data_IF_573341183035
#
_entry.id   IF_573341183035
#
_cell.length_a   1.000
_cell.length_b   1.000
_cell.length_c   1.000
_cell.angle_alpha   90.00
_cell.angle_beta   90.00
_cell.angle_gamma   90.00
#
_symmetry.space_group_name_H-M   'P 1'
#
loop_
_entity.id
_entity.type
_entity.pdbx_description
1 polymer ?
#
# COMPACT_ATOMS: atom_id res chain seq x y z
N UNK A 1 -22.24 -3.13 -0.54
CA UNK A 1 -21.05 -3.55 0.11
C UNK A 1 -20.19 -2.88 0.83
N UNK A 2 -19.75 -3.89 1.96
CA UNK A 2 -18.96 -3.52 3.19
C UNK A 2 -17.48 -2.67 2.36
N UNK A 3 -16.93 -1.67 2.94
CA UNK A 3 -15.71 -1.37 2.35
C UNK A 3 -14.53 -2.62 2.23
N UNK A 4 -14.72 -3.29 3.02
CA UNK A 4 -13.42 -4.55 3.33
C UNK A 4 -14.01 -5.24 2.42
N UNK A 5 -15.27 -5.46 1.99
CA UNK A 5 -15.53 -6.60 0.99
C UNK A 5 -14.53 -6.24 -0.27
N UNK A 6 -14.99 -5.38 -0.58
CA UNK A 6 -14.20 -4.14 -2.04
C UNK A 6 -12.73 -4.23 -1.41
N UNK A 7 -12.36 -4.03 -0.49
CA UNK A 7 -10.45 -3.72 -0.33
C UNK A 7 -10.54 -5.76 -0.44
N UNK A 8 -11.07 -6.35 0.42
CA UNK A 8 -10.57 -7.68 0.06
C UNK A 8 -10.40 -8.56 -1.41
N UNK A 9 -11.59 -7.90 -2.03
CA UNK A 9 -11.55 -8.39 -3.74
C UNK A 9 -10.76 -7.88 -4.39
N UNK A 10 -10.48 -6.72 -5.00
CA UNK A 10 -9.46 -5.56 -4.87
C UNK A 10 -7.57 -6.07 -4.79
N UNK A 11 -7.71 -6.39 -3.51
CA UNK A 11 -6.09 -6.69 -3.12
C UNK A 11 -6.28 -8.57 -3.76
N UNK A 12 -7.17 -9.14 -3.75
CA UNK A 12 -6.97 -10.67 -3.71
C UNK A 12 -6.61 -10.60 -5.48
N UNK A 13 -7.27 -10.18 -6.53
CA UNK A 13 -7.29 -9.97 -7.77
C UNK A 13 -5.62 -8.84 -7.86
N UNK A 14 -5.16 -8.19 -7.26
CA UNK A 14 -4.04 -7.41 -6.97
C UNK A 14 -3.19 -8.69 -7.01
N UNK A 15 -3.00 -9.64 -6.19
CA UNK A 15 -2.19 -10.97 -5.71
C UNK A 15 -2.01 -12.07 -6.51
N UNK A 16 -2.84 -12.21 -7.18
CA UNK A 16 -2.72 -13.31 -8.60
C UNK A 16 -2.50 -12.44 -9.80
N UNK A 17 -2.61 -11.14 -9.73
CA UNK A 17 -1.74 -10.65 -10.99
C UNK A 17 -3.22 -10.86 -12.28
N UNK A 18 -4.63 -10.71 -11.63
CA UNK A 18 -5.37 -10.53 -13.10
C UNK A 18 -5.79 -9.12 -13.02
N UNK A 19 -5.63 -7.99 -12.50
CA UNK A 19 -5.14 -6.41 -12.47
C UNK A 19 -4.21 -5.94 -11.86
N UNK A 20 -3.37 -4.95 -12.58
CA UNK A 20 -2.68 -4.28 -12.12
C UNK A 20 -2.66 -2.89 -12.19
N UNK A 21 -3.98 -2.20 -12.37
CA UNK A 21 -4.03 -0.90 -13.06
C UNK A 21 -5.56 -0.53 -11.98
N UNK A 22 -5.41 0.47 -11.79
CA UNK A 22 -7.15 1.25 -11.82
C UNK A 22 -8.05 0.77 -12.46
N UNK A 23 -7.69 0.94 -13.71
CA UNK A 23 -8.60 0.97 -15.05
C UNK A 23 -8.95 -0.37 -15.25
N UNK A 24 -7.91 -1.62 -14.71
CA UNK A 24 -7.98 -2.87 -14.71
C UNK A 24 -9.40 -3.13 -13.75
N UNK A 25 -9.13 -2.91 -12.94
CA UNK A 25 -9.74 -3.31 -11.38
C UNK A 25 -11.41 -3.01 -11.80
N UNK A 26 -11.33 -1.88 -12.01
CA UNK A 26 -12.74 -1.00 -12.66
C UNK A 26 -13.53 -2.04 -13.91
N UNK A 27 -12.98 -2.48 -14.95
CA UNK A 27 -13.51 -2.95 -15.65
C UNK A 27 -13.47 -4.09 -15.60
N UNK A 28 -12.73 -5.18 -14.90
CA UNK A 28 -12.82 -6.82 -14.13
C UNK A 28 -14.35 -6.35 -12.99
N UNK A 29 -14.11 -6.00 -12.38
CA UNK A 29 -14.83 -5.83 -10.82
C UNK A 29 -16.07 -5.11 -11.67
N UNK A 30 -16.27 -3.84 -12.34
CA UNK A 30 -17.46 -3.34 -12.17
C UNK A 30 -17.91 -2.36 -11.64
N UNK A 31 -16.93 -2.10 -10.19
CA UNK A 31 -16.89 -0.83 -9.18
C UNK A 31 -16.69 0.39 -10.29
N UNK A 32 -17.15 1.61 -9.23
CA UNK A 32 -16.79 2.76 -9.80
C UNK A 32 -15.74 3.33 -9.37
N UNK A 33 -15.27 4.27 -10.46
CA UNK A 33 -13.89 4.71 -10.46
C UNK A 33 -13.74 5.71 -8.70
N UNK A 34 -14.25 6.32 -7.94
CA UNK A 34 -14.16 6.52 -7.18
C UNK A 34 -14.30 5.19 -5.72
N UNK A 35 -15.00 4.44 -5.91
CA UNK A 35 -14.87 2.92 -4.88
C UNK A 35 -13.54 2.29 -4.77
N UNK A 36 -12.74 2.07 -6.49
CA UNK A 36 -11.21 1.72 -6.39
C UNK A 36 -10.80 2.51 -5.81
N UNK A 37 -10.07 3.93 -6.43
CA UNK A 37 -9.44 4.83 -5.81
C UNK A 37 -9.79 4.77 -4.36
N UNK A 38 -10.49 4.62 -3.54
CA UNK A 38 -11.07 4.99 -2.64
C UNK A 38 -10.53 3.27 -1.54
N UNK A 39 -10.46 2.14 -2.11
CA UNK A 39 -10.61 0.94 -1.54
C UNK A 39 -8.53 0.85 -1.95
N UNK A 40 -8.19 1.00 -3.12
CA UNK A 40 -6.22 1.40 -3.63
C UNK A 40 -5.71 2.16 -2.37
N UNK A 41 -6.32 3.33 -2.07
CA UNK A 41 -5.78 4.23 -0.80
C UNK A 41 -5.49 3.82 0.62
N UNK A 42 -6.80 2.91 0.57
CA UNK A 42 -7.38 2.58 1.71
C UNK A 42 -6.00 0.95 1.79
N UNK A 43 -5.51 0.66 0.79
CA UNK A 43 -4.68 -0.80 0.69
C UNK A 43 -3.04 -0.45 0.48
N UNK A 44 -3.24 0.89 -0.10
CA UNK A 44 -1.72 1.49 0.29
C UNK A 44 -1.51 1.77 1.76
N UNK A 45 -2.26 2.35 2.34
CA UNK A 45 -2.64 2.71 3.79
C UNK A 45 -2.46 1.47 4.91
N UNK A 46 -2.83 0.22 4.51
CA UNK A 46 -2.65 -0.60 5.11
C UNK A 46 -1.35 -1.27 5.15
N UNK A 47 -0.73 -0.76 4.37
CA UNK A 47 0.74 -1.46 3.71
C UNK A 47 0.29 -3.08 3.05
N UNK A 48 -0.20 -2.74 2.20
CA UNK A 48 -0.93 -4.27 1.30
C UNK A 48 -0.39 -4.64 -0.15
N UNK A 49 -0.13 -2.98 -0.87
CA UNK A 49 -0.32 -2.72 -1.75
C UNK A 49 0.90 -1.83 -2.14
N UNK A 50 1.41 -1.60 -3.33
CA UNK A 50 2.11 -0.21 -3.61
C UNK A 50 2.02 0.00 -4.75
N UNK A 51 1.88 1.32 -5.47
CA UNK A 51 1.86 2.18 -6.76
C UNK A 51 2.97 2.73 -7.44
N UNK A 52 3.34 2.14 -8.64
CA UNK A 52 4.79 2.55 -8.99
C UNK A 52 4.31 2.40 -10.37
N UNK A 53 4.48 4.07 -11.30
CA UNK A 53 4.34 3.98 -12.52
C UNK A 53 3.19 3.89 -12.53
N UNK A 54 1.78 4.06 -12.09
CA UNK A 54 0.61 3.61 -12.47
C UNK A 54 0.26 2.62 -12.28
N UNK A 55 1.42 1.31 -12.38
CA UNK A 55 1.20 -0.45 -11.36
C UNK A 55 0.93 -0.42 -10.32
N UNK A 56 -0.22 -1.11 -9.86
CA UNK A 56 -0.72 -1.58 -8.62
C UNK A 56 -0.03 -3.20 -8.46
N UNK A 57 0.90 -3.37 -7.19
CA UNK A 57 1.54 -4.67 -7.12
C UNK A 57 1.11 -4.50 -5.50
N UNK A 58 1.14 -6.57 -4.93
CA UNK A 58 0.99 -6.98 -3.70
C UNK A 58 2.40 -6.00 -3.05
N UNK A 59 2.85 -5.88 -1.88
CA UNK A 59 3.62 -5.83 -1.51
C UNK A 59 4.45 -7.38 -1.00
N UNK A 60 5.70 -7.44 -0.78
CA UNK A 60 6.03 -9.05 -0.40
C UNK A 60 6.00 -9.05 1.36
N UNK A 61 5.59 -9.99 1.91
CA UNK A 61 5.97 -10.38 3.16
C UNK A 61 6.96 -9.33 3.81
N UNK A 62 7.86 -9.69 3.75
CA UNK A 62 9.24 -8.71 3.86
C UNK A 62 9.18 -7.35 3.67
N UNK A 63 8.61 -6.41 2.48
CA UNK A 63 8.59 -5.45 2.48
C UNK A 63 7.09 -4.76 3.50
N UNK A 64 6.35 -5.78 3.61
CA UNK A 64 5.12 -5.38 4.54
C UNK A 64 5.61 -5.01 6.05
N UNK A 65 6.16 -6.29 6.40
CA UNK A 65 6.44 -6.36 7.91
C UNK A 65 7.78 -4.75 8.34
N UNK A 66 8.86 -4.84 7.47
CA UNK A 66 9.78 -3.79 7.38
C UNK A 66 8.86 -2.29 7.10
N UNK A 67 7.96 -2.03 6.16
CA UNK A 67 7.08 -1.02 6.30
C UNK A 67 6.66 -0.78 7.22
N UNK A 68 6.00 -1.59 8.09
CA UNK A 68 5.13 -1.86 9.78
C UNK A 68 6.17 -1.34 10.73
N UNK A 69 7.75 -2.12 10.47
CA UNK A 69 8.56 -1.80 11.39
C UNK A 69 8.98 0.35 11.49
N UNK A 70 9.31 0.62 10.27
CA UNK A 70 9.34 1.91 10.17
C UNK A 70 8.55 2.98 10.53
N UNK A 71 6.84 2.79 10.26
CA UNK A 71 5.96 2.76 10.47
C UNK A 71 5.48 3.29 12.06
N UNK A 72 6.39 2.37 12.65
CA UNK A 72 5.46 1.83 14.19
C UNK A 72 6.76 2.22 14.99
N UNK A 73 7.73 1.94 14.48
CA UNK A 73 9.36 2.34 15.32
C UNK A 73 9.29 3.52 16.17
N UNK A 74 8.95 3.72 17.71
CA UNK A 74 9.27 4.71 17.77
C UNK A 74 10.77 5.38 18.14
N UNK A 75 11.59 4.48 17.72
CA UNK A 75 13.28 4.59 17.92
C UNK A 75 14.05 4.09 17.27
N UNK A 76 13.70 4.67 15.65
CA UNK A 76 14.40 4.49 14.78
C UNK A 76 15.87 5.33 15.19
N UNK A 77 16.72 4.69 14.80
CA UNK A 77 18.37 5.23 15.34
C UNK A 77 18.65 6.20 14.17
N UNK A 78 17.78 6.37 13.10
CA UNK A 78 17.50 7.19 11.87
C UNK A 78 16.24 8.59 12.06
N UNK A 79 17.03 9.76 12.23
CA UNK A 79 15.88 11.31 11.73
C UNK A 79 16.35 11.86 10.28
N UNK A 80 15.50 12.26 9.29
CA UNK A 80 15.06 13.03 8.28
C UNK A 80 15.30 14.39 9.16
N UNK A 81 15.99 15.21 8.48
CA UNK A 81 15.66 16.59 8.79
C UNK A 81 16.75 17.70 7.41
N UNK A 82 15.71 18.39 7.16
CA UNK A 82 15.71 19.22 6.03
C UNK A 82 16.19 17.93 4.37
N UNK A 83 15.58 16.74 4.63
CA UNK A 83 16.07 16.10 3.43
C UNK A 83 17.20 15.18 3.59
N UNK A 84 17.98 15.41 4.91
CA UNK A 84 19.12 14.88 5.46
C UNK A 84 18.95 13.35 6.27
N UNK A 85 19.22 12.14 6.27
CA UNK A 85 19.33 11.41 7.06
C UNK A 85 20.38 11.27 8.16
N UNK A 86 19.88 11.78 9.03
CA UNK A 86 20.89 11.53 10.33
C UNK A 86 20.64 10.08 11.22
N UNK A 87 22.01 9.48 11.70
CA UNK A 87 22.02 8.88 12.51
C UNK A 87 21.49 9.13 14.37
N UNK A 88 20.88 9.25 15.03
CA UNK A 88 20.30 9.32 16.30
C UNK A 88 21.47 9.11 17.02
N UNK A 89 22.01 9.78 17.88
CA UNK A 89 23.35 9.06 18.51
C UNK A 89 22.65 9.01 19.74
N UNK A 90 23.29 7.66 20.35
CA UNK A 90 22.89 7.22 21.70
C UNK A 90 23.75 8.05 22.45
N UNK A 91 23.49 9.13 23.33
CA UNK A 91 24.54 9.83 24.72
C UNK A 91 24.72 8.08 25.77
#
# INVERSE_FOLDING_TARGET
MKDEEVDWDIYHRITIGEVDTVAAVQHVTGYSKAAVIASVERLKWYLLITESDGCLKPLELSEMLFACSIRYTQDLPVTIDNGVIKLRRED
#
